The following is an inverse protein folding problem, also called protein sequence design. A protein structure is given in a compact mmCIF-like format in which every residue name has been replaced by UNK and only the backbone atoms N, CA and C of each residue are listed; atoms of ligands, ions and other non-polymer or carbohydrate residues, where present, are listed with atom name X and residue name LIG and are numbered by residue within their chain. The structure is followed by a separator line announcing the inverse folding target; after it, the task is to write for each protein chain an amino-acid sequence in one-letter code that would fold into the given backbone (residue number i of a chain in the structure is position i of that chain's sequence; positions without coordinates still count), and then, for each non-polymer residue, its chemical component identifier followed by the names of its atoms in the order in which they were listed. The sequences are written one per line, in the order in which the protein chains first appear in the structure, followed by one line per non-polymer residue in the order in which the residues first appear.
data_IF_676400177668
#
_entry.id   IF_676400177668
#
_cell.length_a   1.000
_cell.length_b   1.000
_cell.length_c   1.000
_cell.angle_alpha   90.00
_cell.angle_beta   90.00
_cell.angle_gamma   90.00
#
_symmetry.space_group_name_H-M   'P 1'
#
loop_
_entity.id
_entity.type
_entity.pdbx_description
1 polymer ?
#
# COMPACT_ATOMS: atom_id res chain seq x y z
N UNK A 1 -21.30 52.92 -37.24
CA UNK A 1 -21.66 52.04 -35.90
C UNK A 1 -20.47 51.38 -35.41
N UNK A 2 -19.64 51.64 -34.41
CA UNK A 2 -18.63 50.71 -34.54
C UNK A 2 -18.48 49.88 -33.16
N UNK A 3 -18.95 48.36 -33.63
CA UNK A 3 -19.10 47.47 -32.17
C UNK A 3 -17.87 47.18 -31.76
N UNK A 4 -17.22 47.77 -30.93
CA UNK A 4 -15.47 47.56 -29.87
C UNK A 4 -15.61 46.16 -29.36
N UNK A 5 -15.94 45.39 -30.14
CA UNK A 5 -15.75 44.19 -28.84
C UNK A 5 -14.46 44.06 -27.73
N UNK A 6 -14.12 44.78 -27.01
CA UNK A 6 -12.89 44.86 -26.32
C UNK A 6 -13.62 43.70 -25.20
N UNK A 7 -12.54 42.23 -25.77
CA UNK A 7 -12.52 41.09 -24.78
C UNK A 7 -12.26 41.56 -23.43
N UNK A 8 -12.57 41.74 -22.52
CA UNK A 8 -12.00 42.32 -20.86
C UNK A 8 -10.81 41.23 -20.41
N UNK A 9 -9.46 41.71 -20.67
CA UNK A 9 -8.56 40.89 -20.16
C UNK A 9 -8.58 39.80 -19.21
N UNK A 10 -9.61 39.73 -18.38
CA UNK A 10 -10.14 38.81 -17.82
C UNK A 10 -10.23 37.35 -18.07
N UNK A 11 -11.49 37.44 -19.52
CA UNK A 11 -12.02 36.96 -19.75
C UNK A 11 -11.08 36.25 -20.32
N UNK A 12 -10.32 36.63 -21.42
CA UNK A 12 -8.84 36.17 -21.99
C UNK A 12 -7.75 35.70 -20.86
N UNK A 13 -7.82 35.63 -19.94
CA UNK A 13 -7.03 35.31 -19.11
C UNK A 13 -7.67 33.67 -18.47
N UNK A 14 -8.87 33.65 -18.22
CA UNK A 14 -9.58 32.94 -18.29
C UNK A 14 -9.97 31.42 -19.17
N UNK A 15 -10.24 32.13 -20.46
CA UNK A 15 -9.79 31.03 -21.84
C UNK A 15 -8.43 30.38 -22.29
N UNK A 16 -7.70 31.43 -21.86
CA UNK A 16 -6.21 30.71 -22.03
C UNK A 16 -5.68 29.60 -20.87
N UNK A 17 -6.14 29.86 -20.15
CA UNK A 17 -6.08 29.07 -18.39
C UNK A 17 -6.60 27.48 -19.01
N UNK A 18 -8.20 27.88 -19.06
CA UNK A 18 -8.94 26.82 -19.41
C UNK A 18 -8.77 25.61 -20.53
N UNK A 19 -8.14 26.38 -21.77
CA UNK A 19 -7.73 25.85 -22.87
C UNK A 19 -6.34 25.18 -22.50
N UNK A 20 -5.55 25.64 -22.40
CA UNK A 20 -3.79 25.21 -21.54
C UNK A 20 -4.33 23.96 -20.66
N UNK A 21 -5.38 23.57 -19.48
CA UNK A 21 -5.49 23.06 -18.83
C UNK A 21 -6.34 21.85 -19.60
N UNK A 22 -6.99 21.79 -20.27
CA UNK A 22 -7.45 20.69 -21.46
C UNK A 22 -6.16 20.27 -22.16
N UNK A 23 -5.64 20.97 -23.08
CA UNK A 23 -4.04 20.50 -23.95
C UNK A 23 -2.93 19.89 -22.91
N UNK A 24 -2.86 19.83 -21.62
CA UNK A 24 -2.24 19.77 -20.48
C UNK A 24 -2.91 18.09 -20.28
N UNK A 25 -4.27 18.00 -20.04
CA UNK A 25 -4.89 16.61 -19.75
C UNK A 25 -4.50 15.36 -20.61
N UNK A 26 -4.90 15.87 -21.77
CA UNK A 26 -4.90 15.25 -22.98
C UNK A 26 -3.54 15.08 -24.01
N UNK A 27 -2.92 15.92 -23.50
CA UNK A 27 -1.25 15.44 -23.37
C UNK A 27 -0.46 14.39 -22.26
N UNK A 28 -0.63 13.66 -21.44
CA UNK A 28 -0.71 13.05 -20.30
C UNK A 28 -1.01 11.54 -21.40
N UNK A 29 -1.70 11.27 -22.23
CA UNK A 29 -2.18 10.06 -22.46
C UNK A 29 -1.58 9.50 -23.99
N UNK A 30 -0.87 10.66 -24.57
CA UNK A 30 0.13 10.54 -25.80
C UNK A 30 1.71 10.38 -25.07
N UNK A 31 1.92 11.39 -23.85
CA UNK A 31 2.86 11.12 -23.31
C UNK A 31 3.13 9.74 -22.94
N UNK A 32 2.45 9.13 -22.28
CA UNK A 32 2.25 7.78 -21.34
C UNK A 32 2.64 6.63 -22.53
N UNK A 33 1.98 6.60 -23.61
CA UNK A 33 1.98 6.04 -24.79
C UNK A 33 3.15 5.85 -25.39
N UNK A 34 3.82 6.52 -25.40
CA UNK A 34 4.84 7.09 -25.84
C UNK A 34 6.47 5.94 -25.65
N UNK A 35 7.14 5.15 -26.69
CA UNK A 35 8.46 4.79 -26.15
C UNK A 35 9.44 5.46 -25.59
N UNK A 36 9.70 6.28 -24.92
CA UNK A 36 10.54 6.92 -24.52
C UNK A 36 10.60 7.25 -23.17
N UNK A 37 9.05 8.16 -22.81
CA UNK A 37 8.64 8.46 -21.66
C UNK A 37 8.68 7.54 -20.33
N UNK A 38 8.09 6.27 -20.82
CA UNK A 38 7.94 4.97 -19.72
C UNK A 38 9.74 5.04 -19.30
N UNK A 39 10.28 5.13 -19.88
CA UNK A 39 12.10 4.78 -19.29
C UNK A 39 12.45 6.15 -18.75
N UNK A 40 11.82 7.07 -18.80
CA UNK A 40 12.06 8.35 -17.85
C UNK A 40 11.62 8.41 -16.74
N UNK A 41 10.08 7.78 -16.69
CA UNK A 41 9.19 7.93 -15.49
C UNK A 41 10.17 6.50 -14.21
N UNK A 42 11.10 5.51 -15.44
CA UNK A 42 11.61 4.43 -15.17
C UNK A 42 12.98 4.78 -14.29
N UNK A 43 14.05 5.60 -14.72
CA UNK A 43 14.87 6.43 -14.31
C UNK A 43 14.71 6.87 -12.87
N UNK A 44 13.28 8.02 -12.80
CA UNK A 44 13.04 8.84 -11.95
C UNK A 44 12.37 8.04 -10.80
N UNK A 45 12.07 7.05 -10.53
CA UNK A 45 11.72 6.15 -10.04
C UNK A 45 12.41 5.13 -9.01
N UNK A 46 13.87 4.89 -9.95
CA UNK A 46 14.99 4.24 -9.12
C UNK A 46 15.88 5.39 -8.52
N UNK A 47 15.98 6.76 -9.06
CA UNK A 47 16.46 7.80 -8.71
C UNK A 47 16.11 8.39 -7.13
N UNK A 48 14.43 8.45 -6.78
CA UNK A 48 13.63 8.09 -5.83
C UNK A 48 14.13 7.22 -4.92
N UNK A 49 13.90 5.82 -5.25
CA UNK A 49 14.49 4.66 -4.91
C UNK A 49 15.89 4.62 -4.02
N UNK A 50 17.03 5.45 -4.47
CA UNK A 50 17.64 5.78 -4.33
C UNK A 50 18.34 6.89 -2.94
N UNK A 51 17.52 7.66 -3.81
CA UNK A 51 17.20 8.93 -2.43
C UNK A 51 16.54 8.38 -0.71
N UNK A 52 15.54 7.74 -1.15
CA UNK A 52 15.16 7.27 0.05
C UNK A 52 15.67 6.36 0.65
N UNK A 53 16.58 5.27 -0.04
CA UNK A 53 17.51 4.15 0.91
C UNK A 53 18.67 5.18 1.21
N UNK A 54 19.16 6.44 1.04
CA UNK A 54 20.43 7.26 1.60
C UNK A 54 19.80 7.61 3.01
N UNK A 55 18.53 8.56 2.72
CA UNK A 55 17.61 9.04 4.05
C UNK A 55 17.36 7.79 5.47
N UNK A 56 16.73 7.20 4.60
CA UNK A 56 15.82 5.94 5.30
C UNK A 56 17.28 4.59 5.53
N UNK A 57 17.04 4.63 6.99
CA UNK A 57 18.66 3.38 7.78
C UNK A 57 17.61 2.28 6.65
N UNK A 58 18.50 1.18 6.26
CA UNK A 58 18.08 -0.02 6.23
C UNK A 58 17.18 -0.86 7.43
N UNK A 59 17.41 -0.83 8.62
CA UNK A 59 16.90 -0.98 9.44
C UNK A 59 16.14 -0.37 10.41
N UNK A 60 15.15 1.13 8.96
CA UNK A 60 14.61 1.41 9.99
C UNK A 60 12.82 0.71 9.90
N UNK A 61 12.85 1.22 10.90
CA UNK A 61 10.95 0.17 11.65
C UNK A 61 9.93 1.25 11.74
N UNK A 62 8.76 0.79 11.40
CA UNK A 62 7.44 1.78 11.46
C UNK A 62 7.84 2.81 13.26
N UNK A 63 7.15 3.62 13.40
CA UNK A 63 7.00 4.58 14.36
C UNK A 63 6.32 3.86 14.99
N UNK A 64 6.82 3.00 16.56
CA UNK A 64 5.66 2.54 17.56
C UNK A 64 5.28 3.67 18.71
N UNK A 65 4.46 3.64 18.96
CA UNK A 65 2.90 4.19 19.88
C UNK A 65 3.35 3.53 21.35
N UNK A 66 2.63 4.00 22.68
CA UNK A 66 2.08 3.75 23.11
C UNK A 66 0.62 3.08 23.77
N UNK A 67 0.65 2.48 24.99
CA UNK A 67 -1.02 1.85 24.95
C UNK A 67 -1.35 3.02 24.90
N UNK A 68 -1.58 4.20 25.44
CA UNK A 68 -2.33 5.25 25.76
C UNK A 68 -2.14 5.54 24.41
N UNK A 69 -1.95 5.55 23.21
CA UNK A 69 -2.22 5.98 21.67
C UNK A 69 -3.11 4.95 21.40
N UNK A 70 -3.29 3.83 21.24
CA UNK A 70 -4.49 3.16 21.15
C UNK A 70 -5.43 3.92 20.54
N UNK A 71 -6.12 4.10 19.79
CA UNK A 71 -7.36 4.04 19.21
C UNK A 71 -8.65 3.35 19.62
N UNK A 72 -9.43 4.13 20.24
CA UNK A 72 -10.89 3.51 21.01
C UNK A 72 -12.05 2.90 19.84
N UNK A 73 -11.48 3.26 18.47
CA UNK A 73 -12.34 2.62 17.46
C UNK A 73 -11.25 2.57 16.50
N UNK A 74 -10.88 1.25 16.00
CA UNK A 74 -10.44 0.62 14.83
C UNK A 74 -11.11 0.19 13.63
N UNK A 75 -11.49 1.28 12.49
CA UNK A 75 -12.82 0.41 11.59
C UNK A 75 -12.04 -0.37 10.86
N UNK A 76 -13.43 -1.23 10.45
CA UNK A 76 -12.96 -2.44 9.44
C UNK A 76 -12.68 -2.17 8.66
N UNK A 77 -11.58 -2.90 7.53
CA UNK A 77 -11.53 -2.52 6.38
C UNK A 77 -12.01 -3.04 5.61
N UNK A 78 -13.06 -2.95 4.67
CA UNK A 78 -13.65 -3.56 3.86
C UNK A 78 -14.70 -4.46 4.36
N UNK A 79 -14.74 -5.71 4.11
CA UNK A 79 -15.75 -6.70 4.95
C UNK A 79 -14.86 -7.50 5.65
N UNK A 80 -15.88 -7.68 6.78
CA UNK A 80 -15.71 -8.90 8.09
C UNK A 80 -16.19 -9.74 7.86
N UNK A 81 -17.08 -10.55 6.85
CA UNK A 81 -17.88 -11.60 6.56
C UNK A 81 -17.49 -11.48 4.95
N UNK A 82 -16.77 -12.62 4.09
CA UNK A 82 -17.02 -12.42 3.05
C UNK A 82 -18.24 -12.88 2.11
N UNK A 83 -18.68 -13.64 3.21
CA UNK A 83 -20.26 -14.52 2.64
C UNK A 83 -20.10 -15.67 1.47
N UNK A 84 -19.00 -16.04 1.84
CA UNK A 84 -18.80 -17.63 1.00
C UNK A 84 -18.77 -19.01 1.93
N UNK A 85 -18.82 -19.49 0.98
CA UNK A 85 -19.21 -21.12 1.74
C UNK A 85 -17.79 -21.54 2.65
N UNK A 86 -16.32 -21.41 1.92
CA UNK A 86 -15.20 -21.69 2.14
C UNK A 86 -15.21 -20.73 3.34
N UNK A 87 -15.33 -19.85 3.76
CA UNK A 87 -15.04 -18.83 4.83
C UNK A 87 -15.85 -19.66 5.75
N UNK A 88 -17.50 -20.02 5.64
CA UNK A 88 -18.15 -20.63 6.47
C UNK A 88 -18.00 -21.67 7.38
N UNK A 89 -17.02 -22.88 6.46
CA UNK A 89 -16.27 -23.95 6.60
C UNK A 89 -15.25 -23.65 8.00
N UNK A 90 -14.82 -22.60 7.21
CA UNK A 90 -13.58 -22.32 8.07
C UNK A 90 -13.88 -22.17 9.78
N UNK A 91 -15.19 -21.05 9.80
CA UNK A 91 -15.37 -20.60 11.08
C UNK A 91 -16.22 -21.29 11.31
N UNK A 92 -17.09 -23.06 10.80
CA UNK A 92 -17.40 -23.46 11.43
C UNK A 92 -16.32 -24.73 12.30
N UNK A 93 -15.65 -24.71 11.73
CA UNK A 93 -14.31 -25.67 12.01
C UNK A 93 -13.04 -25.06 12.75
N UNK A 94 -13.58 -23.97 13.37
CA UNK A 94 -12.50 -22.99 14.19
C UNK A 94 -10.99 -22.40 13.31
N UNK A 95 -11.31 -22.64 12.53
CA UNK A 95 -10.03 -22.41 11.15
C UNK A 95 -9.06 -23.26 11.40
N UNK A 96 -9.22 -24.58 12.08
CA UNK A 96 -8.56 -25.96 11.99
C UNK A 96 -7.78 -26.34 10.80
N UNK A 97 -8.43 -26.65 9.92
CA UNK A 97 -8.45 -26.57 8.65
C UNK A 97 -7.35 -25.45 7.56
N UNK A 98 -7.19 -24.40 8.17
CA UNK A 98 -6.81 -22.98 7.17
C UNK A 98 -5.21 -23.06 7.69
N UNK A 99 -4.42 -22.67 6.40
CA UNK A 99 -2.92 -22.55 6.61
C UNK A 99 -2.93 -21.08 6.15
N UNK A 100 -1.10 -20.75 6.01
CA UNK A 100 -0.52 -19.96 5.45
C UNK A 100 0.39 -20.41 4.65
N UNK A 101 0.36 -20.85 3.39
CA UNK A 101 1.43 -21.14 2.56
C UNK A 101 2.86 -19.92 2.23
N UNK A 102 3.58 -20.68 2.34
CA UNK A 102 5.06 -20.02 1.67
C UNK A 102 5.35 -20.69 0.71
N UNK A 103 5.57 -20.02 -0.44
CA UNK A 103 5.70 -21.06 -1.51
C UNK A 103 6.69 -19.60 -2.65
N UNK A 104 7.38 -19.83 -3.69
CA UNK A 104 7.69 -19.22 -4.51
C UNK A 104 9.23 -19.16 -4.88
N UNK A 105 9.84 -18.25 -5.11
CA UNK A 105 11.18 -18.08 -4.79
C UNK A 105 11.69 -18.42 -2.83
N UNK A 106 11.71 -19.88 -2.82
CA UNK A 106 12.46 -20.41 -1.21
C UNK A 106 13.24 -21.46 -1.62
N UNK A 107 13.83 -22.20 -0.74
CA UNK A 107 14.46 -23.36 -0.82
C UNK A 107 13.68 -24.24 -0.40
N UNK A 108 12.85 -23.90 1.37
CA UNK A 108 12.27 -24.68 1.61
C UNK A 108 10.43 -24.43 1.64
N UNK A 109 9.84 -24.42 0.83
CA UNK A 109 8.15 -23.99 0.68
C UNK A 109 7.60 -25.34 1.72
N UNK A 110 6.90 -24.20 2.76
CA UNK A 110 6.18 -24.84 3.71
C UNK A 110 4.44 -24.34 3.88
N UNK A 111 4.13 -25.43 4.51
CA UNK A 111 2.77 -24.77 5.13
C UNK A 111 2.81 -24.80 6.59
N UNK A 112 1.91 -23.48 7.12
CA UNK A 112 1.79 -23.28 8.67
C UNK A 112 0.30 -23.42 9.22
N UNK A 113 -0.11 -24.37 9.67
CA UNK A 113 -1.39 -24.35 10.69
C UNK A 113 -1.77 -22.76 11.48
N UNK A 114 -2.86 -22.72 12.07
CA UNK A 114 -2.94 -21.38 13.17
C UNK A 114 -2.42 -22.27 14.24
N UNK A 115 -2.67 -23.18 14.25
CA UNK A 115 -2.02 -23.30 15.83
C UNK A 115 -0.50 -23.55 15.81
N UNK A 116 0.24 -24.04 14.86
CA UNK A 116 1.28 -24.33 14.30
C UNK A 116 2.36 -22.58 14.32
N UNK A 117 1.26 -21.60 13.79
CA UNK A 117 1.83 -20.30 14.02
C UNK A 117 1.36 -19.84 15.75
N UNK A 118 0.88 -20.13 16.24
CA UNK A 118 0.67 -19.97 17.53
C UNK A 118 1.68 -20.17 18.52
N UNK A 119 2.10 -21.28 18.08
CA UNK A 119 3.06 -21.59 18.65
C UNK A 119 4.73 -21.20 18.71
N UNK A 120 4.48 -20.23 17.80
CA UNK A 120 6.03 -19.42 17.61
C UNK A 120 5.72 -18.68 18.21
N UNK A 121 7.19 -17.55 18.52
CA UNK A 121 7.51 -16.76 19.43
C UNK A 121 6.51 -15.04 19.01
N UNK A 122 6.03 -14.61 19.38
CA UNK A 122 5.50 -13.62 19.34
C UNK A 122 5.87 -12.27 19.82
N UNK A 123 5.65 -11.31 18.63
CA UNK A 123 5.50 -9.66 19.09
C UNK A 123 5.08 -9.16 19.32
N UNK A 124 4.27 -8.35 20.57
CA UNK A 124 3.04 -6.91 20.35
C UNK A 124 4.11 -5.38 20.01
N UNK A 125 3.53 -4.96 18.97
CA UNK A 125 3.93 -3.90 19.10
C UNK A 125 2.69 -2.99 18.29
N UNK A 126 2.42 -1.69 18.94
CA UNK A 126 1.54 -0.37 18.65
C UNK A 126 2.04 0.72 17.48
N UNK A 127 1.48 0.70 16.43
CA UNK A 127 1.54 1.18 15.13
C UNK A 127 0.35 1.83 14.89
N UNK A 128 0.60 2.68 13.74
CA UNK A 128 -0.61 3.46 12.77
C UNK A 128 -0.40 2.67 11.77
N UNK A 129 -2.47 2.54 11.46
CA UNK A 129 -2.44 2.44 10.41
C UNK A 129 -3.17 3.23 9.31
N UNK A 130 -2.24 3.42 8.25
CA UNK A 130 -3.20 4.67 7.44
C UNK A 130 -4.02 3.72 6.09
N UNK A 131 -5.13 3.75 6.37
CA UNK A 131 -6.43 3.47 5.78
C UNK A 131 -6.12 4.17 3.93
N UNK A 132 -6.10 3.45 2.85
CA UNK A 132 -6.55 4.57 1.18
C UNK A 132 -7.73 4.76 0.98
N UNK A 133 -8.90 4.54 2.17
CA UNK A 133 -10.42 4.76 2.32
C UNK A 133 -10.17 6.24 3.33
N UNK A 134 -9.29 6.40 3.59
CA UNK A 134 -9.00 8.29 4.04
C UNK A 134 -9.14 8.33 5.50
N UNK A 135 -9.03 7.29 6.87
CA UNK A 135 -9.39 7.12 8.12
C UNK A 135 -7.60 6.07 8.61
N UNK A 136 -7.39 6.80 9.65
CA UNK A 136 -5.86 6.43 10.22
C UNK A 136 -6.43 5.83 11.72
N UNK A 137 -5.48 4.63 12.34
CA UNK A 137 -5.89 4.36 13.24
C UNK A 137 -4.75 4.12 14.12
N UNK A 138 -4.32 3.40 15.09
CA UNK A 138 -3.65 3.39 15.61
C UNK A 138 -3.85 1.72 16.36
N UNK A 139 -3.36 0.83 16.57
CA UNK A 139 -3.59 -0.48 16.61
C UNK A 139 -2.64 -1.37 17.07
N UNK A 140 -2.57 -2.37 18.30
CA UNK A 140 -2.03 -3.11 18.90
C UNK A 140 -2.15 -4.77 18.45
N UNK A 141 -0.61 -4.74 17.85
CA UNK A 141 -1.01 -6.14 17.19
C UNK A 141 0.49 -7.14 18.07
N UNK A 142 -0.19 -8.28 17.92
CA UNK A 142 0.12 -9.59 18.54
C UNK A 142 0.38 -10.21 17.75
N UNK A 143 1.53 -11.00 17.10
CA UNK A 143 1.86 -11.90 15.99
C UNK A 143 2.92 -12.46 15.90
N UNK A 144 3.44 -13.41 15.09
CA UNK A 144 4.35 -14.01 14.64
C UNK A 144 5.45 -13.33 13.83
N UNK A 145 6.44 -13.18 14.28
CA UNK A 145 7.58 -11.79 13.18
C UNK A 145 7.28 -12.11 11.67
N UNK A 146 7.50 -11.69 10.27
CA UNK A 146 7.56 -12.29 9.50
C UNK A 146 8.92 -12.54 9.28
N UNK A 147 9.68 -11.90 9.93
CA UNK A 147 11.35 -12.49 9.57
C UNK A 147 11.84 -13.81 9.87
N UNK A 148 10.65 -14.46 10.77
CA UNK A 148 10.96 -15.37 11.59
C UNK A 148 10.37 -16.93 10.34
N UNK A 149 9.30 -16.43 9.96
CA UNK A 149 9.16 -17.61 8.85
C UNK A 149 10.34 -17.11 7.47
N UNK A 150 10.34 -16.97 7.17
CA UNK A 150 11.59 -15.98 5.98
C UNK A 150 12.89 -16.91 6.04
N UNK A 151 13.47 -16.53 7.86
CA UNK A 151 14.50 -17.23 8.03
C UNK A 151 14.25 -19.01 8.10
N UNK A 152 13.21 -19.77 8.36
CA UNK A 152 12.81 -21.07 8.08
C UNK A 152 12.60 -21.30 6.92
N UNK A 153 11.87 -20.98 5.97
CA UNK A 153 11.65 -20.98 4.74
C UNK A 153 12.73 -20.53 3.35
N UNK A 154 14.16 -19.63 3.62
CA UNK A 154 15.22 -19.16 3.57
C UNK A 154 14.73 -18.46 1.42
N UNK A 155 14.63 -17.40 1.92
CA UNK A 155 14.52 -17.05 0.16
C UNK A 155 15.27 -17.03 -0.28
N UNK A 156 14.78 -17.16 -1.67
CA UNK A 156 16.94 -17.50 -2.81
C UNK A 156 16.85 -15.75 -3.24
N UNK A 157 18.26 -15.48 -3.70
CA UNK A 157 18.95 -14.63 -3.71
C UNK A 157 18.03 -14.07 -5.30
N UNK A 158 17.85 -12.60 -5.84
CA UNK A 158 17.21 -12.02 -7.04
C UNK A 158 18.42 -11.36 -7.31
#
# INVERSE_FOLDING_TARGET
MKIENAMKRRQFLKGTLGAASLVALAGCDNLTQSNWFPGVLNQAEKLTALVQRVITPANALAKEYTDADVSTVFPANGNTDPGTAEYAAHVESDFARWQVEIVGLVEAPTSWSLAALKELPARTQITRHDCVEGWSAIGKWTGVPLSDLMHKVQPLPT
#
